data_IF_310316909161
#
_entry.id   IF_310316909161
#
_cell.length_a   1.000
_cell.length_b   1.000
_cell.length_c   1.000
_cell.angle_alpha   90.00
_cell.angle_beta   90.00
_cell.angle_gamma   90.00
#
_symmetry.space_group_name_H-M   'P 1'
#
loop_
_entity.id
_entity.type
_entity.pdbx_description
1 polymer ?
#
# COMPACT_ATOMS: atom_id res chain seq x y z
N UNK A 1 -13.69 9.61 -0.13
CA UNK A 1 -12.71 10.40 0.33
C UNK A 1 -11.38 10.68 -0.74
N UNK A 2 -11.36 12.06 -1.30
CA UNK A 2 -9.90 11.88 -2.12
C UNK A 2 -8.55 12.16 -1.28
N UNK A 3 -8.32 11.00 -0.76
CA UNK A 3 -6.66 10.75 -0.19
C UNK A 3 -5.78 11.50 -1.08
N UNK A 4 -4.94 12.16 -0.27
CA UNK A 4 -3.92 12.71 -1.09
C UNK A 4 -3.17 12.04 -1.40
N UNK A 5 -3.20 11.57 -2.40
CA UNK A 5 -2.58 10.74 -3.61
C UNK A 5 -0.84 11.03 -3.23
N UNK A 6 -0.11 12.21 -3.73
CA UNK A 6 1.09 12.23 -3.41
C UNK A 6 1.43 12.17 -1.86
N UNK A 7 0.43 12.54 -1.05
CA UNK A 7 1.58 12.30 0.57
C UNK A 7 1.67 10.67 1.14
N UNK A 8 0.56 9.50 0.57
CA UNK A 8 0.52 8.41 0.31
C UNK A 8 1.72 7.73 -0.33
N UNK A 9 1.94 8.12 -1.53
CA UNK A 9 3.06 7.49 -1.99
C UNK A 9 4.18 8.38 -1.70
N UNK A 10 4.93 9.55 -1.46
CA UNK A 10 5.98 9.66 -0.54
C UNK A 10 5.86 8.61 0.92
N UNK A 11 5.07 9.07 1.52
CA UNK A 11 5.17 7.86 2.58
C UNK A 11 5.25 6.50 2.67
N UNK A 12 4.76 6.09 1.19
CA UNK A 12 4.99 4.53 0.17
C UNK A 12 6.67 4.94 -0.32
N UNK A 13 7.34 5.51 -0.17
CA UNK A 13 8.54 5.61 -0.92
C UNK A 13 9.69 5.73 0.27
N UNK A 14 9.09 6.73 1.37
CA UNK A 14 10.11 6.64 2.63
C UNK A 14 10.27 5.36 3.34
N UNK A 15 9.24 4.36 3.39
CA UNK A 15 9.28 3.45 3.98
C UNK A 15 9.33 2.12 3.33
N UNK A 16 9.40 2.14 2.13
CA UNK A 16 9.40 0.74 1.13
C UNK A 16 10.94 1.13 0.51
N UNK A 17 11.23 2.33 0.20
CA UNK A 17 12.89 2.64 -0.53
C UNK A 17 12.40 2.53 -2.23
N UNK A 18 11.20 1.83 -2.31
CA UNK A 18 10.47 1.69 -3.91
C UNK A 18 10.80 3.30 -4.85
N UNK A 19 10.81 2.67 -5.96
CA UNK A 19 10.26 3.96 -6.82
C UNK A 19 9.32 4.72 -6.77
N UNK A 20 9.31 5.59 -7.50
CA UNK A 20 7.78 6.15 -7.85
C UNK A 20 7.00 5.78 -8.49
N UNK A 21 7.24 4.57 -9.05
CA UNK A 21 6.80 3.86 -10.12
C UNK A 21 5.96 2.71 -9.14
N UNK A 22 6.94 1.54 -9.07
CA UNK A 22 6.33 0.71 -7.54
C UNK A 22 5.00 1.70 -7.13
N UNK A 23 5.59 2.59 -6.26
CA UNK A 23 4.52 3.22 -5.16
C UNK A 23 3.51 3.98 -5.61
N UNK A 24 3.22 4.20 -7.13
CA UNK A 24 1.88 4.62 -8.12
C UNK A 24 1.46 2.76 -7.72
N UNK A 25 1.93 1.80 -8.59
CA UNK A 25 1.24 0.37 -8.61
C UNK A 25 0.63 0.50 -7.28
N UNK A 26 1.23 0.50 -6.12
CA UNK A 26 0.62 0.22 -4.79
C UNK A 26 -0.80 1.11 -4.50
N UNK A 27 -0.19 2.17 -4.57
CA UNK A 27 -1.50 2.78 -4.70
C UNK A 27 -2.65 2.30 -5.67
N UNK A 28 -2.74 2.57 -6.64
CA UNK A 28 -3.47 1.78 -7.52
C UNK A 28 -4.36 0.29 -7.07
N UNK A 29 -3.22 -0.36 -6.41
CA UNK A 29 -3.77 -1.73 -5.95
C UNK A 29 -4.48 -1.73 -4.74
N UNK A 30 -4.20 -0.54 -4.07
CA UNK A 30 -4.54 -0.32 -2.78
C UNK A 30 -6.39 0.48 -2.87
N UNK A 31 -6.49 1.56 -3.82
CA UNK A 31 -7.67 2.43 -4.43
C UNK A 31 -8.60 1.13 -4.97
N UNK A 32 -8.00 0.46 -5.75
CA UNK A 32 -9.07 -0.53 -5.94
C UNK A 32 -9.83 -1.73 -5.18
N UNK A 33 -9.56 -1.81 -4.27
CA UNK A 33 -9.82 -2.02 -3.05
C UNK A 33 -10.89 -1.67 -2.36
N UNK A 34 -12.13 -1.76 -2.21
CA UNK A 34 -13.01 -0.55 -1.40
C UNK A 34 -12.82 -0.48 0.15
N UNK A 35 -12.40 -1.75 0.51
CA UNK A 35 -12.04 -1.55 1.63
C UNK A 35 -10.45 -2.28 2.15
N UNK A 36 -9.74 -1.83 2.43
CA UNK A 36 -8.42 -2.38 3.39
C UNK A 36 -8.20 -2.97 4.61
N UNK A 37 -8.15 -4.07 4.24
CA UNK A 37 -8.83 -4.85 5.87
C UNK A 37 -7.95 -6.79 5.61
N UNK A 38 -8.10 -6.89 6.71
CA UNK A 38 -7.75 -8.69 6.85
C UNK A 38 -8.41 -9.46 5.88
N UNK A 39 -9.88 -9.55 5.58
CA UNK A 39 -10.69 -9.42 4.34
C UNK A 39 -10.33 -9.59 2.30
N UNK A 40 -9.55 -8.77 2.47
CA UNK A 40 -8.87 -8.35 1.32
C UNK A 40 -7.13 -8.72 1.13
N UNK A 41 -6.70 -8.99 2.58
CA UNK A 41 -5.25 -8.99 2.75
C UNK A 41 -4.28 -10.04 1.48
N UNK A 42 -4.74 -11.23 1.62
CA UNK A 42 -4.27 -12.27 0.86
C UNK A 42 -4.27 -11.48 -0.83
N UNK A 43 -5.82 -10.97 -1.09
CA UNK A 43 -5.45 -10.18 -2.83
C UNK A 43 -4.73 -9.43 -2.46
N UNK A 44 -4.53 -8.23 -1.94
CA UNK A 44 -3.55 -7.25 -2.09
C UNK A 44 -1.90 -8.06 -2.12
N UNK A 45 -2.00 -8.98 -1.12
CA UNK A 45 -0.47 -8.97 -1.28
C UNK A 45 -0.32 -10.28 -2.61
N UNK A 46 -1.46 -10.72 -3.44
CA UNK A 46 -1.10 -11.42 -4.95
C UNK A 46 -1.02 -10.55 -5.85
N UNK A 47 -2.16 -9.43 -5.39
CA UNK A 47 -1.26 -8.43 -6.67
C UNK A 47 -0.43 -7.39 -6.55
N UNK A 48 0.28 -7.77 -5.09
CA UNK A 48 1.86 -7.05 -5.11
C UNK A 48 2.45 -7.70 -5.54
N UNK A 49 2.83 -9.19 -5.34
CA UNK A 49 3.58 -10.57 -5.64
C UNK A 49 3.46 -10.24 -7.81
N UNK A 50 2.25 -10.32 -8.15
CA UNK A 50 2.20 -10.42 -9.74
C UNK A 50 2.59 -9.37 -10.02
N UNK A 51 2.55 -8.08 -9.32
CA UNK A 51 2.32 -6.62 -10.79
C UNK A 51 4.14 -5.50 -10.12
N UNK A 52 4.76 -6.41 -8.99
CA UNK A 52 6.14 -6.06 -8.46
C UNK A 52 6.90 -6.62 -8.50
N UNK A 53 6.52 -8.13 -8.96
CA UNK A 53 7.12 -9.31 -9.31
C UNK A 53 8.51 -9.85 -7.57
N UNK A 54 7.08 -9.61 -6.58
CA UNK A 54 7.90 -9.97 -5.33
C UNK A 54 7.56 -11.40 -4.59
N UNK A 55 8.73 -11.36 -3.56
CA UNK A 55 8.00 -13.00 -3.27
C UNK A 55 6.98 -12.70 -1.81
N UNK A 56 6.55 -13.67 -1.36
CA UNK A 56 5.28 -13.67 -0.40
C UNK A 56 5.70 -13.18 0.50
N UNK A 57 6.74 -13.48 1.38
CA UNK A 57 7.77 -12.47 2.50
C UNK A 57 7.29 -10.60 2.22
N UNK A 58 8.50 -10.38 1.07
CA UNK A 58 8.10 -9.32 1.07
C UNK A 58 6.17 -8.59 0.35
N UNK A 59 5.69 -9.39 -0.17
CA UNK A 59 4.63 -8.42 -0.19
C UNK A 59 3.66 -8.82 1.15
N UNK A 60 3.94 -9.63 2.45
CA UNK A 60 3.45 -9.46 3.49
C UNK A 60 3.67 -8.22 4.36
N UNK A 61 5.20 -7.51 4.18
CA UNK A 61 5.83 -6.44 4.78
C UNK A 61 5.22 -5.69 4.01
N UNK A 62 5.35 -5.50 2.76
CA UNK A 62 4.74 -4.44 1.83
C UNK A 62 2.90 -3.86 2.26
N UNK A 63 2.61 -5.01 2.63
CA UNK A 63 0.62 -4.99 2.89
C UNK A 63 0.61 -4.77 4.33
N UNK A 64 1.57 -5.09 5.70
CA UNK A 64 1.85 -4.00 6.83
C UNK A 64 1.73 -2.89 6.61
N UNK A 65 3.03 -2.35 6.01
CA UNK A 65 3.86 -0.73 5.87
C UNK A 65 2.54 0.09 5.53
N UNK A 66 2.26 -0.18 4.52
CA UNK A 66 1.09 0.29 3.34
C UNK A 66 -0.19 0.16 4.65
N UNK A 67 -0.76 -0.75 5.22
CA UNK A 67 -1.48 -0.52 6.17
C UNK A 67 -1.63 0.53 7.01
N UNK A 68 -0.20 -0.05 7.71
CA UNK A 68 0.16 1.07 9.14
C UNK A 68 0.50 2.76 8.81
N UNK A 69 0.39 2.71 6.88
CA UNK A 69 0.94 4.29 6.54
C UNK A 69 -0.74 4.89 6.56
N UNK A 70 -1.70 4.23 5.79
CA UNK A 70 -2.79 4.25 5.66
C UNK A 70 -3.54 4.70 7.01
N UNK A 71 -3.21 3.92 7.71
CA UNK A 71 -4.14 3.92 9.32
C UNK A 71 -3.43 5.25 9.78
N UNK A 72 -1.93 5.40 9.75
CA UNK A 72 -1.52 6.74 10.20
C UNK A 72 -1.73 8.07 9.86
N UNK A 73 -2.25 8.59 8.40
CA UNK A 73 -2.86 9.55 7.59
C UNK A 73 -4.56 9.17 8.48
N UNK A 74 -5.33 8.46 8.39
CA UNK A 74 -6.50 8.33 9.19
C UNK A 74 -6.44 8.78 10.59
N UNK A 75 -5.90 8.59 11.21
CA UNK A 75 -5.64 8.75 12.70
C UNK A 75 -5.15 10.20 12.92
N UNK A 76 -4.32 10.61 11.81
CA UNK A 76 -4.31 11.95 12.14
C UNK A 76 -4.84 13.23 11.93
N UNK A 77 -6.46 12.79 11.80
CA UNK A 77 -7.22 13.52 11.23
C UNK A 77 -7.90 13.74 13.07
N UNK A 78 -7.37 13.55 14.01
CA UNK A 78 -8.08 13.95 15.54
C UNK A 78 -7.25 14.87 15.70
#
# INVERSE_FOLDING_TARGET
MKRNKGKLIENLKEKTHRTDEECNIIYEILQEQSIIGRKNKEIIKSKFMEKLNIEESEADELYNISMETILKDFFKIK
#
